data_IF_070913237294
#
_entry.id   IF_070913237294
#
_cell.length_a   1.000
_cell.length_b   1.000
_cell.length_c   1.000
_cell.angle_alpha   90.00
_cell.angle_beta   90.00
_cell.angle_gamma   90.00
#
_symmetry.space_group_name_H-M   'P 1'
#
loop_
_entity.id
_entity.type
_entity.pdbx_description
1 polymer ?
#
# COMPACT_ATOMS: atom_id res chain seq x y z
N UNK A 1 -6.18 7.90 -61.83
CA UNK A 1 -7.01 8.68 -60.92
C UNK A 1 -6.35 8.39 -59.68
N UNK A 2 -6.44 7.27 -59.20
CA UNK A 2 -5.83 6.60 -57.85
C UNK A 2 -4.65 6.99 -56.83
N UNK A 3 -3.53 7.08 -58.18
CA UNK A 3 -1.99 7.35 -57.84
C UNK A 3 -1.50 8.77 -57.14
N UNK A 4 -2.84 9.82 -57.84
CA UNK A 4 -2.72 11.38 -57.19
C UNK A 4 -3.20 11.72 -55.32
N UNK A 5 -4.39 10.90 -55.40
CA UNK A 5 -4.74 11.03 -53.97
C UNK A 5 -4.00 10.51 -52.72
N UNK A 6 -2.85 9.30 -53.06
CA UNK A 6 -2.07 8.55 -52.18
C UNK A 6 -0.90 10.02 -51.64
N UNK A 7 -0.44 10.38 -52.29
CA UNK A 7 0.71 11.89 -52.08
C UNK A 7 0.33 12.77 -51.45
N UNK A 8 -1.15 13.43 -51.75
CA UNK A 8 -1.61 13.96 -50.79
C UNK A 8 -1.49 14.08 -49.61
N UNK A 9 -2.04 12.36 -48.83
CA UNK A 9 -2.22 11.93 -47.41
C UNK A 9 -1.17 11.74 -47.26
N UNK A 10 0.33 11.47 -47.42
CA UNK A 10 1.88 11.23 -46.88
C UNK A 10 1.88 12.83 -46.10
N UNK A 11 2.26 13.48 -47.22
CA UNK A 11 2.10 14.98 -47.01
C UNK A 11 1.58 15.35 -45.94
N UNK A 12 0.18 15.66 -45.72
CA UNK A 12 -0.79 15.67 -44.51
C UNK A 12 -0.12 15.15 -43.49
N UNK A 13 0.22 13.72 -43.10
CA UNK A 13 0.60 12.99 -42.14
C UNK A 13 2.23 13.65 -41.82
N UNK A 14 3.00 13.54 -42.30
CA UNK A 14 4.15 14.17 -42.26
C UNK A 14 4.22 15.69 -41.56
N UNK A 15 3.54 16.94 -42.22
CA UNK A 15 2.99 17.66 -41.48
C UNK A 15 2.59 18.00 -40.45
N UNK A 16 1.75 17.05 -39.86
CA UNK A 16 0.99 16.87 -38.71
C UNK A 16 1.99 15.97 -37.73
N UNK A 17 2.63 15.31 -37.84
CA UNK A 17 3.64 14.90 -36.69
C UNK A 17 4.73 15.71 -36.44
N UNK A 18 5.44 16.48 -37.37
CA UNK A 18 6.16 17.40 -37.00
C UNK A 18 5.87 18.45 -36.32
N UNK A 19 4.07 18.77 -36.43
CA UNK A 19 3.46 20.00 -35.27
C UNK A 19 3.38 19.50 -34.23
N UNK A 20 3.21 18.30 -33.91
CA UNK A 20 3.06 17.72 -32.73
C UNK A 20 4.06 17.37 -31.60
N UNK A 21 5.35 17.43 -32.58
CA UNK A 21 6.89 16.68 -31.13
C UNK A 21 6.92 18.54 -31.28
N UNK A 22 7.18 19.27 -32.10
CA UNK A 22 7.28 21.11 -31.58
C UNK A 22 6.78 21.35 -30.60
N UNK A 23 5.56 20.80 -30.14
CA UNK A 23 4.79 21.60 -29.60
C UNK A 23 4.95 20.86 -28.36
N UNK A 24 5.19 19.94 -27.86
CA UNK A 24 5.69 18.69 -26.92
C UNK A 24 7.16 19.70 -25.93
N UNK A 25 7.96 19.54 -27.09
CA UNK A 25 9.44 19.70 -27.34
C UNK A 25 9.41 21.30 -26.34
N UNK A 26 8.58 21.96 -27.01
CA UNK A 26 8.68 23.16 -25.93
C UNK A 26 8.48 23.39 -24.38
N UNK A 27 7.04 22.67 -24.39
CA UNK A 27 6.44 22.59 -23.08
C UNK A 27 7.14 21.49 -21.90
N UNK A 28 8.21 20.90 -22.75
CA UNK A 28 8.93 19.81 -21.65
C UNK A 28 10.27 20.62 -21.74
N UNK A 29 10.97 21.55 -22.31
CA UNK A 29 12.21 22.88 -21.97
C UNK A 29 11.34 23.58 -21.26
N UNK A 30 10.23 24.41 -20.86
CA UNK A 30 9.73 25.19 -19.96
C UNK A 30 9.60 24.66 -18.63
N UNK A 31 9.14 23.27 -18.65
CA UNK A 31 9.14 22.91 -16.96
C UNK A 31 10.33 22.40 -16.83
N UNK A 32 11.50 21.75 -17.77
CA UNK A 32 12.70 21.62 -17.00
C UNK A 32 13.47 22.76 -16.38
N UNK A 33 13.51 24.04 -17.24
CA UNK A 33 13.91 25.28 -16.71
C UNK A 33 13.58 25.82 -15.36
N UNK A 34 12.05 25.73 -15.01
CA UNK A 34 11.72 26.22 -14.06
C UNK A 34 12.21 25.30 -12.53
N UNK A 35 12.23 23.47 -13.00
CA UNK A 35 12.88 23.51 -12.01
C UNK A 35 13.97 23.37 -11.69
N UNK A 36 14.86 23.47 -12.21
CA UNK A 36 16.49 23.67 -12.08
C UNK A 36 16.49 25.15 -11.74
N UNK A 37 16.03 26.59 -11.50
CA UNK A 37 15.80 27.73 -11.24
C UNK A 37 15.33 27.53 -9.27
N UNK A 38 14.29 26.72 -9.75
CA UNK A 38 13.76 26.62 -8.14
C UNK A 38 14.59 25.73 -7.41
N UNK A 39 15.04 24.22 -8.17
CA UNK A 39 15.51 23.65 -6.99
C UNK A 39 17.09 25.01 -6.53
N UNK A 40 17.21 25.43 -7.07
CA UNK A 40 19.02 26.13 -6.77
C UNK A 40 18.22 27.39 -5.62
N UNK A 41 17.36 27.57 -5.49
CA UNK A 41 16.75 28.48 -4.95
C UNK A 41 16.22 28.33 -3.84
N UNK A 42 15.69 26.62 -3.19
CA UNK A 42 15.14 26.32 -2.16
C UNK A 42 16.38 25.53 -1.23
N UNK A 43 18.10 25.59 -2.14
CA UNK A 43 18.99 25.03 -1.16
C UNK A 43 19.90 26.08 -0.42
N UNK A 44 19.35 27.22 -0.80
CA UNK A 44 19.88 28.30 1.23
C UNK A 44 18.82 28.83 1.36
N UNK A 45 17.60 28.23 1.71
CA UNK A 45 16.39 28.35 2.81
C UNK A 45 16.63 27.23 3.55
N UNK A 46 17.25 26.13 3.54
CA UNK A 46 17.29 24.69 4.41
C UNK A 46 16.50 24.89 6.12
N UNK A 47 15.93 25.18 6.61
CA UNK A 47 16.37 24.70 7.92
C UNK A 47 16.66 23.21 8.34
N UNK A 48 18.01 23.17 8.83
CA UNK A 48 18.41 22.12 9.04
C UNK A 48 17.79 21.28 9.86
N UNK A 49 16.61 21.60 10.94
CA UNK A 49 15.85 20.64 11.64
C UNK A 49 14.34 20.53 11.48
N UNK A 50 14.25 20.54 10.10
CA UNK A 50 13.26 19.39 9.67
C UNK A 50 12.94 18.55 9.52
N UNK A 51 12.23 17.71 10.24
CA UNK A 51 12.35 16.26 10.23
C UNK A 51 11.93 15.72 8.91
N UNK A 52 13.19 15.12 8.47
CA UNK A 52 12.71 13.87 7.37
C UNK A 52 11.89 12.78 7.92
N UNK A 53 10.26 12.87 7.71
CA UNK A 53 9.52 11.42 7.76
C UNK A 53 10.26 10.37 6.88
N UNK A 54 10.72 9.50 8.36
CA UNK A 54 11.26 8.13 8.08
C UNK A 54 10.60 7.65 7.14
N UNK A 55 10.75 6.89 5.85
CA UNK A 55 10.23 5.84 5.23
C UNK A 55 10.20 4.27 6.44
N UNK A 56 9.05 4.08 6.31
CA UNK A 56 8.77 2.42 6.85
C UNK A 56 10.06 1.66 6.81
N UNK A 57 10.97 1.23 7.95
CA UNK A 57 11.91 0.53 7.96
C UNK A 57 12.11 -0.74 7.01
N UNK A 58 10.72 -1.26 6.85
CA UNK A 58 10.92 -2.47 5.61
C UNK A 58 9.71 -2.15 4.77
N UNK A 59 9.00 -2.88 3.66
CA UNK A 59 8.22 -2.43 3.18
C UNK A 59 7.70 -3.57 1.95
N UNK A 60 7.03 -3.63 1.29
CA UNK A 60 6.43 -4.82 -0.02
C UNK A 60 6.24 -3.98 -1.14
N UNK A 61 7.21 -4.32 -2.43
CA UNK A 61 7.12 -3.78 -3.92
C UNK A 61 6.29 -5.27 -4.79
N UNK A 62 5.38 -4.65 -5.58
CA UNK A 62 5.21 -5.71 -6.78
C UNK A 62 6.37 -6.46 -7.24
N UNK A 63 6.25 -7.76 -7.90
CA UNK A 63 7.55 -8.28 -8.01
C UNK A 63 6.83 -8.89 -9.50
N UNK A 64 7.58 -8.78 -10.26
CA UNK A 64 7.62 -8.38 -11.91
C UNK A 64 8.31 -9.41 -12.54
N UNK A 65 9.40 -10.35 -11.61
CA UNK A 65 10.13 -11.36 -12.02
C UNK A 65 11.67 -10.69 -11.96
N UNK A 66 11.90 -9.58 -11.78
CA UNK A 66 13.14 -9.02 -11.64
C UNK A 66 13.33 -8.79 -9.94
N UNK A 67 14.65 -8.93 -9.35
CA UNK A 67 14.66 -8.92 -8.03
C UNK A 67 15.22 -7.64 -7.75
N UNK A 68 14.91 -6.22 -7.20
CA UNK A 68 14.91 -5.40 -6.68
C UNK A 68 16.31 -5.00 -6.18
N UNK A 69 17.04 -4.32 -5.63
CA UNK A 69 18.35 -3.96 -5.79
C UNK A 69 18.38 -4.14 -4.04
N UNK A 70 17.10 -3.78 -3.47
CA UNK A 70 16.95 -3.74 -2.32
C UNK A 70 15.98 -4.62 -1.58
N UNK A 71 15.97 -5.56 -2.34
CA UNK A 71 15.12 -6.77 -1.89
C UNK A 71 16.00 -7.54 -0.85
N UNK A 72 15.54 -8.14 0.37
CA UNK A 72 15.92 -8.47 1.28
C UNK A 72 16.36 -10.39 1.39
N UNK A 73 17.53 -10.05 1.29
CA UNK A 73 18.11 -11.88 1.01
C UNK A 73 17.39 -13.03 1.91
N UNK A 74 16.88 -14.22 1.38
CA UNK A 74 16.36 -15.20 2.80
C UNK A 74 17.48 -15.74 3.35
N UNK A 75 18.60 -16.17 1.97
CA UNK A 75 19.85 -17.20 2.39
C UNK A 75 20.95 -16.48 2.64
N UNK A 76 22.41 -16.89 2.59
CA UNK A 76 23.73 -16.49 3.05
C UNK A 76 23.48 -16.14 0.83
N UNK A 77 24.66 -15.27 1.02
CA UNK A 77 24.90 -14.84 -0.57
C UNK A 77 25.77 -15.79 -1.30
N UNK A 78 26.07 -16.56 -0.66
CA UNK A 78 26.81 -17.73 -1.43
C UNK A 78 26.08 -19.25 -1.66
N UNK A 79 24.65 -18.75 -1.82
CA UNK A 79 23.19 -19.71 -1.78
C UNK A 79 22.99 -19.64 -3.20
N UNK A 80 23.09 -20.66 -4.36
CA UNK A 80 22.69 -21.01 -5.70
C UNK A 80 21.85 -22.02 -5.84
N UNK A 81 20.54 -21.53 -5.91
CA UNK A 81 20.36 -20.34 -6.16
C UNK A 81 20.09 -19.24 -5.22
N UNK A 82 20.26 -17.99 -5.48
CA UNK A 82 19.65 -16.85 -4.22
C UNK A 82 17.96 -17.15 -3.92
N UNK A 83 17.55 -17.12 -2.67
CA UNK A 83 16.37 -17.08 -2.44
C UNK A 83 15.97 -15.46 -1.96
N UNK A 84 14.50 -15.24 -1.68
CA UNK A 84 14.04 -14.14 -1.51
C UNK A 84 12.91 -14.14 -0.59
N UNK A 85 12.52 -13.35 0.15
CA UNK A 85 11.07 -13.16 0.65
C UNK A 85 9.98 -12.91 -0.50
N UNK A 86 9.33 -13.47 -0.61
CA UNK A 86 7.88 -13.50 -1.17
C UNK A 86 6.58 -13.02 -0.39
N UNK A 87 5.67 -12.57 -0.44
CA UNK A 87 4.22 -12.67 -0.07
C UNK A 87 3.70 -13.03 -1.29
N UNK A 88 2.42 -13.79 -1.42
CA UNK A 88 1.59 -14.27 -2.71
C UNK A 88 -0.03 -14.07 -1.71
N UNK A 89 -0.58 -13.39 -2.65
CA UNK A 89 -2.42 -13.06 -2.49
C UNK A 89 -3.09 -14.30 -3.04
N UNK A 90 -3.31 -15.47 -2.32
CA UNK A 90 -4.03 -16.35 -2.97
C UNK A 90 -5.81 -15.78 -2.52
N UNK A 91 -6.22 -16.00 -3.56
CA UNK A 91 -7.64 -15.26 -3.89
C UNK A 91 -8.82 -16.32 -4.01
N UNK A 92 -8.80 -17.73 -3.75
CA UNK A 92 -9.32 -18.82 -3.28
C UNK A 92 -9.58 -18.91 -2.09
N UNK A 93 -8.69 -18.14 -0.93
CA UNK A 93 -8.49 -18.19 0.72
C UNK A 93 -8.65 -16.86 0.68
N UNK A 94 -8.54 -16.03 0.18
CA UNK A 94 -8.21 -15.24 0.44
C UNK A 94 -7.24 -14.48 1.14
N UNK A 95 -5.77 -15.50 1.48
CA UNK A 95 -5.07 -15.63 2.49
C UNK A 95 -3.89 -15.24 2.03
N UNK A 96 -3.06 -14.25 2.74
CA UNK A 96 -1.37 -13.74 2.14
C UNK A 96 -0.50 -14.84 2.49
N UNK A 97 0.16 -15.36 1.84
CA UNK A 97 0.75 -16.74 2.55
C UNK A 97 2.38 -15.91 2.09
N UNK A 98 3.62 -15.89 3.10
CA UNK A 98 5.09 -15.81 2.97
C UNK A 98 5.29 -17.24 2.12
N UNK A 99 6.04 -16.72 0.81
CA UNK A 99 6.58 -17.51 -0.07
C UNK A 99 8.19 -17.53 -0.18
N UNK A 100 9.13 -18.27 -1.01
CA UNK A 100 10.00 -18.22 -1.17
C UNK A 100 10.42 -17.49 -2.86
N UNK A 101 10.84 -16.77 -3.27
CA UNK A 101 11.28 -16.34 -4.41
C UNK A 101 12.61 -16.56 -4.61
N UNK A 102 12.60 -17.31 -5.93
CA UNK A 102 13.89 -18.16 -6.73
C UNK A 102 14.41 -17.23 -7.61
N UNK A 103 15.90 -16.68 -7.10
CA UNK A 103 16.37 -15.56 -8.33
C UNK A 103 16.29 -16.11 -9.85
N UNK A 104 15.94 -15.43 -10.66
CA UNK A 104 15.73 -16.03 -12.67
C UNK A 104 14.58 -16.84 -12.82
N UNK A 105 13.12 -16.61 -11.75
CA UNK A 105 11.74 -17.29 -11.70
C UNK A 105 11.24 -16.12 -11.91
N UNK A 106 10.00 -16.76 -12.38
CA UNK A 106 8.84 -15.25 -12.24
C UNK A 106 7.56 -15.71 -11.52
N UNK A 107 7.44 -16.80 -11.14
CA UNK A 107 6.77 -17.44 -10.64
C UNK A 107 7.20 -17.68 -8.71
N UNK A 108 6.14 -18.08 -8.08
CA UNK A 108 6.31 -18.67 -6.73
C UNK A 108 4.96 -19.69 -7.16
N UNK A 109 5.87 -20.78 -5.77
CA UNK A 109 4.63 -22.03 -5.33
C UNK A 109 3.97 -21.03 -4.19
N UNK A 110 2.84 -21.20 -4.14
CA UNK A 110 1.66 -20.87 -2.65
C UNK A 110 1.35 -22.35 -2.47
N UNK A 111 1.20 -22.71 -1.08
CA UNK A 111 0.84 -23.70 -0.61
C UNK A 111 -0.67 -24.33 -0.15
N UNK A 112 -1.65 -23.54 -0.16
CA UNK A 112 -2.70 -23.16 0.55
C UNK A 112 -3.44 -24.68 0.56
N UNK A 113 -3.47 -25.17 -1.61
CA UNK A 113 -3.94 -26.70 -1.40
C UNK A 113 -3.07 -27.24 -2.45
N UNK A 114 -1.63 -27.34 -2.21
CA UNK A 114 -0.21 -28.12 -2.86
C UNK A 114 -0.65 -27.82 -4.17
N UNK A 115 0.60 -27.23 -4.50
CA UNK A 115 0.97 -26.82 -6.00
C UNK A 115 0.35 -26.08 -7.11
N UNK A 116 -0.32 -25.11 -6.13
CA UNK A 116 -0.76 -23.78 -7.04
C UNK A 116 0.36 -22.68 -7.34
N UNK A 117 0.93 -22.68 -8.53
CA UNK A 117 1.60 -21.77 -9.22
C UNK A 117 1.21 -20.44 -9.46
N UNK A 118 1.96 -19.66 -8.70
CA UNK A 118 1.14 -18.12 -8.62
C UNK A 118 2.37 -17.45 -9.63
N UNK A 119 1.72 -16.28 -10.58
CA UNK A 119 2.37 -15.33 -11.55
C UNK A 119 2.56 -14.43 -11.05
N UNK A 120 3.60 -13.65 -11.34
CA UNK A 120 4.30 -12.30 -10.92
C UNK A 120 3.00 -10.93 -10.41
N UNK A 121 1.34 -10.63 -10.88
CA UNK A 121 0.81 -9.83 -10.57
C UNK A 121 0.41 -10.03 -9.16
N UNK A 122 0.41 -10.87 -8.52
CA UNK A 122 -0.24 -11.77 -7.18
C UNK A 122 0.64 -11.57 -5.98
N UNK A 123 2.37 -11.18 -6.72
CA UNK A 123 3.66 -11.82 -5.58
C UNK A 123 3.91 -10.34 -5.03
N UNK A 124 4.35 -10.21 -3.76
CA UNK A 124 5.07 -8.83 -3.31
C UNK A 124 6.47 -9.25 -2.95
N UNK A 125 7.52 -8.55 -3.22
CA UNK A 125 8.52 -9.14 -2.36
C UNK A 125 9.31 -7.86 -1.56
N UNK A 126 9.98 -8.86 -0.01
CA UNK A 126 9.92 -7.70 1.22
C UNK A 126 11.64 -7.23 0.29
N UNK A 127 11.29 -5.86 1.07
CA UNK A 127 12.35 -4.77 0.47
C UNK A 127 13.08 -4.03 1.40
N UNK A 128 14.31 -3.41 1.93
CA UNK A 128 14.56 -2.64 3.17
C UNK A 128 15.79 -2.04 2.52
N UNK A 129 15.74 -0.66 3.06
CA UNK A 129 17.11 0.00 3.06
C UNK A 129 17.95 0.10 4.07
N UNK A 130 17.70 -1.01 5.32
CA UNK A 130 18.19 -0.69 6.19
C UNK A 130 18.36 -2.40 6.64
N UNK A 131 19.08 -3.32 5.79
CA UNK A 131 18.93 -4.74 5.98
C UNK A 131 20.02 -5.10 7.44
N UNK A 132 20.61 -4.43 7.75
CA UNK A 132 21.78 -4.33 9.25
C UNK A 132 20.22 -4.83 9.98
N UNK A 133 19.30 -3.93 10.17
CA UNK A 133 18.55 -3.96 11.23
C UNK A 133 16.96 -5.05 11.20
N UNK A 134 17.23 -6.14 10.46
CA UNK A 134 16.37 -7.47 9.99
C UNK A 134 17.79 -8.11 10.60
N UNK A 135 16.63 -9.02 11.33
CA UNK A 135 18.05 -10.09 12.47
C UNK A 135 16.90 -11.41 12.50
N UNK A 136 17.80 -12.52 12.29
CA UNK A 136 17.18 -14.18 12.33
C UNK A 136 17.30 -14.37 13.77
N UNK A 137 16.12 -14.96 14.09
CA UNK A 137 16.33 -15.04 15.40
C UNK A 137 15.47 -16.72 15.42
N UNK A 138 16.12 -17.36 16.48
CA UNK A 138 15.33 -19.26 17.00
C UNK A 138 14.30 -18.57 18.03
N UNK A 139 13.17 -18.80 17.79
CA UNK A 139 12.24 -18.70 18.95
C UNK A 139 11.60 -19.43 18.92
N UNK A 140 11.33 -19.75 20.31
CA UNK A 140 10.75 -20.89 20.69
C UNK A 140 9.27 -20.42 21.45
N UNK A 141 8.47 -21.12 22.18
CA UNK A 141 7.24 -20.79 23.04
C UNK A 141 7.48 -20.14 24.03
N UNK A 142 8.92 -20.66 24.75
CA UNK A 142 9.31 -19.96 25.71
C UNK A 142 10.06 -18.57 25.78
N UNK A 143 10.87 -18.57 24.71
CA UNK A 143 11.71 -16.66 24.16
C UNK A 143 10.87 -16.11 23.57
N UNK A 144 9.83 -16.20 22.93
CA UNK A 144 9.04 -15.37 22.24
C UNK A 144 8.60 -13.96 23.32
N UNK A 145 8.66 -14.18 24.59
CA UNK A 145 8.33 -13.38 25.97
C UNK A 145 9.57 -11.96 25.44
N UNK A 146 10.87 -12.37 25.38
CA UNK A 146 11.83 -12.08 25.54
C UNK A 146 12.61 -11.40 24.22
N UNK A 147 11.74 -11.40 23.44
CA UNK A 147 12.09 -10.65 22.11
C UNK A 147 12.57 -9.32 22.30
N UNK A 148 11.98 -8.42 23.49
CA UNK A 148 12.42 -7.25 23.94
C UNK A 148 11.77 -6.05 23.04
N UNK A 149 12.44 -5.83 22.91
CA UNK A 149 12.08 -4.11 21.21
C UNK A 149 11.96 -4.61 20.07
N UNK A 150 12.47 -5.92 19.87
CA UNK A 150 12.41 -6.52 17.85
C UNK A 150 11.09 -6.69 18.00
N UNK A 151 11.07 -6.33 16.87
CA UNK A 151 9.22 -6.55 16.26
C UNK A 151 9.39 -7.81 15.35
N UNK A 152 8.73 -8.68 15.66
CA UNK A 152 8.43 -9.50 14.64
C UNK A 152 7.87 -8.79 13.02
N UNK A 153 8.63 -9.12 11.96
CA UNK A 153 8.59 -9.01 10.87
C UNK A 153 6.99 -9.64 9.84
N UNK A 154 5.82 -9.13 9.77
CA UNK A 154 4.74 -9.49 9.69
C UNK A 154 5.06 -10.06 7.68
N UNK A 155 4.44 -11.21 7.54
CA UNK A 155 4.78 -12.00 6.52
C UNK A 155 3.14 -12.38 5.56
N UNK A 156 2.10 -11.05 5.87
CA UNK A 156 0.88 -11.31 5.62
C UNK A 156 -0.58 -11.94 6.82
N UNK A 157 -1.89 -12.28 6.11
CA UNK A 157 -2.56 -12.33 6.95
C UNK A 157 -3.20 -13.89 5.95
N UNK A 158 -3.02 -15.03 7.05
CA UNK A 158 -4.09 -15.72 6.69
C UNK A 158 -5.72 -15.89 7.37
N UNK A 159 -6.21 -16.55 6.88
CA UNK A 159 -7.17 -17.06 7.32
C UNK A 159 -7.63 -18.06 8.05
N UNK A 160 -7.72 -18.52 8.74
CA UNK A 160 -7.22 -19.97 9.81
C UNK A 160 -9.09 -20.10 9.35
N UNK A 161 -9.54 -21.56 10.15
CA UNK A 161 -11.29 -22.05 9.85
C UNK A 161 -12.20 -20.97 10.28
N UNK A 162 -11.88 -20.24 11.43
CA UNK A 162 -12.67 -19.38 12.40
C UNK A 162 -12.05 -17.96 12.50
N UNK A 163 -11.04 -17.29 12.01
CA UNK A 163 -10.39 -16.44 12.28
C UNK A 163 -8.94 -16.18 11.59
N UNK A 164 -8.90 -14.70 11.47
CA UNK A 164 -7.48 -14.28 10.76
C UNK A 164 -6.44 -14.48 11.76
N UNK A 165 -5.36 -14.60 11.37
CA UNK A 165 -3.76 -14.65 11.91
C UNK A 165 -3.01 -13.82 11.06
N UNK A 166 -2.40 -12.90 11.67
CA UNK A 166 -1.13 -12.22 11.30
C UNK A 166 -0.20 -13.63 11.35
N UNK A 167 0.28 -13.45 9.76
CA UNK A 167 1.64 -14.38 10.07
C UNK A 167 3.20 -13.46 10.15
N UNK A 168 3.55 -14.40 10.92
CA UNK A 168 5.81 -14.01 11.04
C UNK A 168 6.14 -14.93 10.61
N UNK A 169 7.39 -14.12 9.47
CA UNK A 169 8.47 -14.40 8.34
C UNK A 169 9.26 -15.20 9.19
N UNK A 170 9.45 -16.64 8.76
CA UNK A 170 10.48 -17.49 9.25
C UNK A 170 11.39 -18.22 8.12
N UNK A 171 12.30 -18.92 8.61
CA UNK A 171 12.84 -19.59 7.24
C UNK A 171 13.59 -20.93 7.68
N UNK A 172 13.70 -21.57 7.29
CA UNK A 172 14.26 -23.03 7.52
C UNK A 172 15.13 -23.49 6.75
N UNK A 173 16.35 -23.91 6.84
CA UNK A 173 17.24 -24.48 5.49
C UNK A 173 17.54 -26.12 5.27
N UNK A 174 17.08 -25.98 4.31
CA UNK A 174 17.01 -27.89 3.79
C UNK A 174 17.48 -27.94 2.14
N UNK A 175 18.45 -29.61 2.76
CA UNK A 175 19.77 -29.93 1.77
C UNK A 175 19.99 -28.81 1.11
N UNK A 176 20.86 -27.33 1.75
CA UNK A 176 21.52 -26.38 1.51
C UNK A 176 21.02 -25.39 0.95
N UNK A 177 19.86 -25.42 0.90
CA UNK A 177 18.66 -24.18 0.17
C UNK A 177 17.65 -23.46 1.60
N UNK A 178 17.31 -22.38 1.67
CA UNK A 178 16.74 -21.76 2.74
C UNK A 178 15.68 -21.53 1.88
N UNK A 179 14.71 -21.66 2.75
CA UNK A 179 13.10 -21.62 2.16
C UNK A 179 12.49 -20.31 3.31
N UNK A 180 12.21 -19.86 2.50
CA UNK A 180 10.79 -18.77 3.82
C UNK A 180 9.76 -19.79 3.89
N UNK A 181 9.07 -19.25 5.11
CA UNK A 181 8.24 -19.87 5.75
C UNK A 181 7.00 -18.96 6.51
N UNK A 182 6.15 -19.48 7.57
CA UNK A 182 5.28 -18.52 8.16
C UNK A 182 5.36 -19.29 9.59
N UNK A 183 4.67 -18.82 10.62
CA UNK A 183 4.27 -18.80 11.94
C UNK A 183 3.41 -18.02 12.18
N UNK A 184 1.91 -18.96 12.47
CA UNK A 184 0.51 -18.31 12.77
C UNK A 184 0.36 -18.31 14.24
N UNK A 185 0.34 -17.26 15.22
CA UNK A 185 0.03 -17.25 16.25
C UNK A 185 -1.04 -18.37 16.43
N UNK A 186 -2.55 -18.67 16.01
CA UNK A 186 -3.44 -18.93 16.25
C UNK A 186 -3.72 -20.39 16.12
N UNK A 187 -2.85 -20.96 15.01
CA UNK A 187 -2.68 -22.49 14.90
C UNK A 187 -1.77 -22.78 15.85
N UNK A 188 -1.50 -24.11 16.32
CA UNK A 188 -0.89 -24.45 17.06
C UNK A 188 0.18 -24.57 16.25
N UNK A 189 1.77 -24.26 16.87
CA UNK A 189 3.00 -23.78 15.96
C UNK A 189 3.08 -24.97 14.82
N UNK A 190 2.46 -24.90 13.90
CA UNK A 190 2.70 -25.26 12.91
C UNK A 190 3.36 -24.51 11.81
N UNK A 191 4.60 -25.04 11.97
CA UNK A 191 5.86 -24.22 10.98
C UNK A 191 5.82 -24.36 9.60
N UNK A 192 4.78 -23.92 8.65
CA UNK A 192 5.04 -23.96 7.41
C UNK A 192 5.90 -23.30 6.55
N UNK A 193 6.57 -24.57 6.23
CA UNK A 193 7.75 -23.91 4.61
C UNK A 193 6.71 -24.85 3.86
N UNK A 194 7.29 -24.40 2.84
CA UNK A 194 6.78 -24.24 1.59
C UNK A 194 7.97 -25.01 0.79
N UNK A 195 8.25 -26.31 0.47
CA UNK A 195 9.05 -27.04 -0.60
C UNK A 195 8.72 -27.67 -2.01
N UNK A 196 8.56 -26.79 -2.76
CA UNK A 196 8.13 -27.47 -4.08
C UNK A 196 6.89 -27.72 -4.15
N UNK A 197 6.19 -26.30 -4.01
CA UNK A 197 4.56 -26.95 -3.64
C UNK A 197 4.12 -27.67 -2.61
N UNK A 198 4.76 -28.18 -1.81
CA UNK A 198 4.10 -28.96 -0.51
C UNK A 198 4.23 -27.77 0.87
N UNK A 199 3.72 -28.09 1.84
CA UNK A 199 3.58 -27.62 3.04
C UNK A 199 4.10 -28.83 3.64
N UNK A 200 5.88 -28.32 4.23
CA UNK A 200 6.34 -29.27 5.07
C UNK A 200 6.43 -28.74 6.79
N UNK A 201 6.35 -29.43 7.30
CA UNK A 201 6.65 -28.89 8.80
C UNK A 201 8.04 -29.65 9.49
N UNK A 202 8.81 -28.16 10.39
CA UNK A 202 9.77 -28.27 10.99
C UNK A 202 9.88 -28.04 11.61
N UNK A 203 10.85 -28.55 12.85
CA UNK A 203 10.88 -27.98 14.20
C UNK A 203 11.80 -26.85 14.15
N UNK A 204 13.29 -26.81 13.17
CA UNK A 204 14.06 -25.96 12.97
C UNK A 204 13.67 -24.80 12.12
N UNK A 205 14.10 -23.77 12.57
CA UNK A 205 13.51 -22.80 11.80
C UNK A 205 14.16 -21.23 12.92
N UNK A 206 13.85 -19.89 12.08
CA UNK A 206 14.32 -18.74 12.49
C UNK A 206 13.30 -17.73 12.05
N UNK A 207 12.77 -16.62 12.92
CA UNK A 207 11.86 -15.88 12.68
C UNK A 207 12.82 -14.24 12.32
N UNK A 208 12.45 -13.99 11.73
CA UNK A 208 12.80 -12.69 10.53
C UNK A 208 11.77 -11.33 11.53
N UNK A 209 13.19 -11.25 12.45
CA UNK A 209 12.88 -9.46 13.65
C UNK A 209 13.48 -8.31 12.70
N UNK A 210 12.89 -7.44 13.35
CA UNK A 210 13.24 -5.67 12.99
C UNK A 210 13.82 -5.07 13.96
N UNK A 211 14.82 -4.88 14.03
CA UNK A 211 15.35 -4.18 15.40
C UNK A 211 15.26 -2.30 14.83
N UNK A 212 14.26 -2.08 15.69
CA UNK A 212 14.51 -0.34 15.70
C UNK A 212 16.09 0.51 16.12
N UNK A 213 16.92 0.76 15.24
CA UNK A 213 18.09 1.71 15.93
C UNK A 213 17.82 2.45 17.01
N UNK A 214 18.56 2.21 18.04
CA UNK A 214 18.22 3.15 18.94
C UNK A 214 19.10 4.37 18.81
N UNK A 215 18.91 5.46 19.42
CA UNK A 215 19.85 6.73 18.89
C UNK A 215 21.52 6.50 19.50
N UNK A 216 21.93 6.34 18.53
CA UNK A 216 23.27 6.60 18.78
C UNK A 216 24.31 5.09 19.13
N UNK A 217 23.31 4.23 18.52
CA UNK A 217 24.05 2.74 19.24
C UNK A 217 24.08 1.91 17.85
N UNK A 218 25.49 1.65 17.49
CA UNK A 218 26.28 0.97 16.25
C UNK A 218 25.72 -0.66 16.73
N UNK A 219 24.79 -1.62 15.97
CA UNK A 219 24.49 -2.84 15.91
C UNK A 219 26.00 -3.52 15.71
N UNK A 220 26.24 -4.82 16.66
CA UNK A 220 27.55 -4.84 16.94
C UNK A 220 27.56 -6.36 15.99
N UNK A 221 26.35 -6.88 15.50
CA UNK A 221 26.01 -7.89 14.51
C UNK A 221 26.22 -7.86 12.81
N UNK A 222 25.39 -6.12 12.95
CA UNK A 222 26.09 -5.51 11.56
C UNK A 222 27.83 -5.61 11.46
N UNK A 223 28.60 -5.56 12.40
CA UNK A 223 30.13 -5.87 12.15
C UNK A 223 30.47 -6.88 11.96
N UNK A 224 30.22 -8.22 12.18
CA UNK A 224 30.22 -9.59 11.23
C UNK A 224 29.71 -9.76 9.69
N UNK A 225 28.60 -9.10 9.52
CA UNK A 225 27.87 -9.24 8.06
C UNK A 225 28.10 -7.67 7.50
N UNK A 226 29.85 -7.14 7.82
CA UNK A 226 29.80 -5.75 7.45
C UNK A 226 30.51 -6.56 5.72
N UNK A 227 31.05 -7.46 6.04
CA UNK A 227 31.91 -8.78 5.25
C UNK A 227 30.98 -8.99 4.56
N UNK A 228 29.87 -9.00 4.38
CA UNK A 228 28.19 -9.23 3.74
C UNK A 228 27.94 -8.29 2.83
N UNK A 229 27.81 -6.87 3.18
CA UNK A 229 27.62 -5.92 1.76
C UNK A 229 28.64 -5.32 1.38
N UNK A 230 29.49 -5.47 1.28
CA UNK A 230 30.86 -4.27 0.84
C UNK A 230 31.08 -4.75 -0.72
N UNK A 231 29.84 -4.73 -1.30
CA UNK A 231 30.29 -4.28 -2.65
C UNK A 231 30.05 -2.71 -3.16
N UNK A 232 31.28 -2.31 -3.12
CA UNK A 232 30.93 -0.79 -3.65
C UNK A 232 30.58 -1.11 -5.27
N UNK A 233 29.25 -0.95 -5.68
CA UNK A 233 28.86 -0.57 -6.76
C UNK A 233 28.82 0.96 -6.95
N UNK A 234 29.85 1.07 -7.98
CA UNK A 234 30.16 2.71 -8.48
C UNK A 234 28.52 2.44 -9.15
N UNK A 235 27.77 4.09 -9.50
CA UNK A 235 26.58 4.19 -10.13
C UNK A 235 27.02 4.82 -11.12
N UNK A 236 26.75 4.33 -12.72
CA UNK A 236 26.81 4.73 -13.84
C UNK A 236 25.38 5.08 -14.22
N UNK A 237 24.63 5.89 -14.02
CA UNK A 237 23.32 6.46 -14.93
C UNK A 237 23.46 6.60 -16.47
N UNK A 238 23.41 5.93 -17.19
CA UNK A 238 22.89 5.98 -18.52
C UNK A 238 21.88 6.32 -18.83
N UNK A 239 20.99 7.46 -18.92
CA UNK A 239 19.58 8.04 -19.19
C UNK A 239 19.46 7.63 -20.44
N UNK A 240 18.61 6.26 -20.83
CA UNK A 240 17.83 6.31 -22.02
C UNK A 240 16.09 6.20 -21.75
N UNK A 241 15.79 7.28 -21.34
CA UNK A 241 14.00 6.94 -21.91
C UNK A 241 13.43 5.50 -21.95
N UNK A 242 12.20 5.65 -21.03
CA UNK A 242 11.18 4.85 -20.63
C UNK A 242 10.42 6.00 -19.90
N UNK A 243 9.57 6.53 -20.49
CA UNK A 243 8.70 7.44 -19.93
C UNK A 243 7.47 8.45 -20.76
N UNK A 244 6.57 7.44 -21.10
CA UNK A 244 4.87 7.81 -21.09
C UNK A 244 4.16 6.94 -21.10
N UNK A 245 4.05 5.97 -20.37
CA UNK A 245 2.97 4.87 -19.93
C UNK A 245 2.39 5.07 -18.68
N UNK A 246 3.09 5.23 -17.95
CA UNK A 246 2.49 5.49 -16.42
C UNK A 246 1.56 5.94 -15.36
N UNK A 247 1.12 7.05 -16.06
CA UNK A 247 0.37 8.40 -15.46
C UNK A 247 -1.17 7.87 -15.38
N UNK A 248 -1.62 7.10 -16.37
CA UNK A 248 -2.97 6.64 -16.93
C UNK A 248 -4.13 6.71 -15.69
N UNK A 249 -3.77 5.73 -14.60
CA UNK A 249 -4.99 4.68 -14.23
C UNK A 249 -5.13 4.25 -12.52
N UNK A 250 -4.44 5.49 -11.30
CA UNK A 250 -4.36 5.37 -10.07
C UNK A 250 -5.10 6.35 -9.78
N UNK A 251 -5.75 7.02 -8.93
CA UNK A 251 -6.03 7.96 -8.15
C UNK A 251 -4.97 7.58 -6.96
N UNK A 252 -3.81 7.35 -7.20
CA UNK A 252 -2.95 7.41 -6.29
C UNK A 252 -3.09 8.69 -5.04
N UNK A 253 -3.25 8.25 -3.46
CA UNK A 253 -2.87 9.41 -2.70
C UNK A 253 -2.07 10.57 -2.42
N UNK A 254 -1.98 11.55 -2.03
CA UNK A 254 -0.12 12.29 -2.17
C UNK A 254 0.89 11.50 -2.00
N UNK A 255 1.39 11.26 -3.78
CA UNK A 255 2.68 10.36 -3.27
C UNK A 255 3.37 11.76 -3.16
N UNK A 256 4.34 11.10 -2.25
CA UNK A 256 5.42 11.98 -1.38
C UNK A 256 6.78 11.71 -2.55
N UNK A 257 7.12 12.48 -3.57
CA UNK A 257 7.98 12.63 -4.41
C UNK A 257 9.23 12.60 -3.64
N UNK A 258 9.89 11.42 -3.70
CA UNK A 258 11.34 11.64 -3.09
C UNK A 258 12.22 11.91 -4.30
N UNK A 259 13.02 13.14 -4.42
CA UNK A 259 14.10 13.86 -5.36
C UNK A 259 15.70 13.25 -4.70
N UNK A 260 15.79 12.63 -5.77
CA UNK A 260 17.63 12.49 -5.30
C UNK A 260 18.19 13.48 -5.99
N UNK A 261 19.15 14.37 -5.25
CA UNK A 261 20.44 15.39 -5.67
C UNK A 261 21.45 14.69 -6.52
N UNK A 262 22.63 15.23 -6.60
CA UNK A 262 23.28 14.46 -7.63
C UNK A 262 24.41 14.10 -6.67
N UNK A 263 24.42 14.12 -5.23
CA UNK A 263 25.34 13.48 -3.99
C UNK A 263 24.45 12.03 -3.62
N UNK A 264 23.45 11.55 -4.05
CA UNK A 264 22.84 10.68 -3.52
C UNK A 264 21.50 10.99 -2.36
N UNK A 265 21.57 12.12 -2.34
CA UNK A 265 20.65 12.54 -0.99
C UNK A 265 19.21 12.53 -1.13
N UNK A 266 18.17 11.35 -0.25
CA UNK A 266 16.64 11.48 -1.08
C UNK A 266 15.93 12.62 -0.24
N UNK A 267 15.30 13.50 -0.64
CA UNK A 267 14.56 14.52 0.07
C UNK A 267 12.70 14.30 -0.39
N UNK A 268 11.97 14.09 0.60
CA UNK A 268 10.93 13.95 0.73
C UNK A 268 9.97 15.04 0.81
N UNK A 269 9.65 15.47 -0.34
CA UNK A 269 8.84 16.76 -0.69
C UNK A 269 7.23 16.33 -0.36
N UNK A 270 6.49 16.44 1.05
CA UNK A 270 5.46 16.55 1.65
C UNK A 270 5.31 18.50 1.52
N UNK A 271 4.86 19.19 0.56
CA UNK A 271 4.74 20.68 0.27
C UNK A 271 3.33 20.88 0.51
N UNK A 272 3.18 21.70 2.20
CA UNK A 272 1.87 21.65 2.19
C UNK A 272 0.94 22.74 1.92
N UNK A 273 1.98 23.13 0.79
CA UNK A 273 1.12 24.36 -0.65
C UNK A 273 0.62 22.96 -1.28
N UNK A 274 1.15 22.49 -1.74
CA UNK A 274 0.64 20.93 -3.03
C UNK A 274 -0.65 20.62 -2.26
N UNK A 275 -0.21 20.15 -0.73
CA UNK A 275 -1.93 19.32 0.02
C UNK A 275 -2.80 20.38 0.15
N UNK A 276 -2.55 21.86 0.34
CA UNK A 276 -3.74 22.65 -0.02
C UNK A 276 -4.09 22.91 -0.63
N UNK A 277 -3.62 22.69 -2.10
CA UNK A 277 -4.53 22.49 -3.41
C UNK A 277 -4.98 21.89 -3.69
N UNK A 278 -5.28 20.57 -2.93
CA UNK A 278 -6.42 19.26 -3.10
C UNK A 278 -6.92 19.25 -1.96
N UNK A 279 -8.12 18.85 -2.76
CA UNK A 279 -9.51 19.39 -2.11
C UNK A 279 -9.32 18.36 -0.42
N UNK A 280 -9.11 17.09 -0.37
CA UNK A 280 -8.85 16.15 0.70
C UNK A 280 -7.46 15.59 0.33
N UNK A 281 -7.10 14.92 1.52
CA UNK A 281 -5.77 14.01 1.36
C UNK A 281 -6.24 13.33 2.61
N UNK A 282 -5.11 11.69 3.09
CA UNK A 282 -5.39 10.72 3.64
C UNK A 282 -4.20 10.84 4.54
N UNK A 283 -4.40 11.01 5.98
CA UNK A 283 -3.36 11.32 7.08
C UNK A 283 -2.83 10.37 8.07
N UNK A 284 -1.74 9.66 8.20
CA UNK A 284 -1.50 9.02 9.06
C UNK A 284 -2.42 9.61 10.51
N UNK A 285 -2.65 8.19 11.19
CA UNK A 285 -3.17 8.48 12.68
C UNK A 285 -2.28 9.05 13.86
N UNK A 286 -1.19 9.01 13.92
CA UNK A 286 -0.18 9.37 14.55
C UNK A 286 -0.05 10.83 14.09
N UNK A 287 -0.16 11.66 12.71
CA UNK A 287 -0.10 12.75 12.29
C UNK A 287 -1.65 13.41 12.53
N UNK A 288 -2.33 12.87 13.57
CA UNK A 288 -3.84 13.70 13.37
C UNK A 288 -3.88 14.80 14.35
N UNK A 289 -4.77 15.71 13.41
CA UNK A 289 -5.34 16.91 13.97
C UNK A 289 -6.76 16.62 13.75
N UNK A 290 -7.58 17.33 15.15
CA UNK A 290 -8.85 17.27 14.69
C UNK A 290 -9.60 18.40 14.35
N UNK A 291 -8.45 19.50 13.92
CA UNK A 291 -9.16 20.62 12.89
C UNK A 291 -9.21 20.23 11.43
N UNK A 292 -8.50 19.40 10.77
CA UNK A 292 -8.55 18.89 9.68
C UNK A 292 -9.16 18.08 9.38
N UNK A 293 -9.38 17.11 9.95
CA UNK A 293 -9.53 15.96 10.09
C UNK A 293 -11.35 15.94 9.61
N UNK A 294 -11.80 15.30 8.54
CA UNK A 294 -13.18 15.46 8.48
C UNK A 294 -14.19 14.58 9.23
N UNK A 295 -14.91 15.35 9.78
CA UNK A 295 -16.30 14.90 10.67
C UNK A 295 -17.80 13.48 9.92
N UNK A 296 -17.70 12.94 10.59
CA UNK A 296 -18.96 11.85 10.17
C UNK A 296 -20.08 12.84 10.52
N UNK A 297 -20.57 13.25 11.75
CA UNK A 297 -21.69 13.52 12.29
C UNK A 297 -21.92 14.96 12.11
N UNK A 298 -23.29 15.57 12.42
CA UNK A 298 -23.53 16.91 12.40
C UNK A 298 -22.92 18.05 13.64
N UNK A 299 -22.50 19.00 13.09
CA UNK A 299 -22.60 19.90 14.56
C UNK A 299 -23.15 19.75 16.09
N UNK A 300 -22.59 19.00 16.91
CA UNK A 300 -23.29 18.56 17.38
C UNK A 300 -23.36 17.13 18.63
N UNK A 301 -23.25 16.18 17.59
CA UNK A 301 -22.79 14.98 17.89
C UNK A 301 -21.60 14.69 17.89
N UNK A 302 -21.71 13.52 19.22
CA UNK A 302 -19.97 13.94 20.02
C UNK A 302 -18.64 13.65 19.29
N UNK A 303 -17.87 15.29 19.35
CA UNK A 303 -17.11 15.88 18.31
C UNK A 303 -15.59 14.57 17.99
N UNK A 304 -15.88 13.35 18.24
CA UNK A 304 -15.67 12.51 18.14
C UNK A 304 -15.12 11.81 17.16
N UNK A 305 -15.99 11.67 16.09
CA UNK A 305 -16.50 10.57 15.39
C UNK A 305 -15.69 11.39 13.40
N UNK A 306 -14.76 10.48 13.34
CA UNK A 306 -13.88 10.98 12.00
C UNK A 306 -13.87 9.66 11.15
N UNK A 307 -13.65 10.26 9.71
CA UNK A 307 -13.62 9.33 8.86
C UNK A 307 -12.33 8.51 8.97
N UNK A 308 -12.45 7.22 8.97
CA UNK A 308 -10.97 6.88 8.93
C UNK A 308 -10.58 5.58 7.68
N UNK A 309 -9.46 5.83 7.33
CA UNK A 309 -9.32 4.25 6.01
C UNK A 309 -8.38 3.86 7.01
N UNK A 310 -8.63 2.11 7.32
CA UNK A 310 -6.94 1.17 7.18
C UNK A 310 -6.89 0.36 6.34
N UNK A 311 -5.54 -0.44 6.90
CA UNK A 311 -5.34 -1.05 5.34
C UNK A 311 -5.46 -2.56 6.04
N UNK A 312 -6.62 -3.58 5.82
CA UNK A 312 -7.01 -4.75 6.23
C UNK A 312 -6.53 -5.83 4.95
N UNK A 313 -6.37 -6.94 5.47
CA UNK A 313 -6.72 -8.09 4.70
C UNK A 313 -6.27 -7.49 3.43
N UNK A 314 -4.92 -7.77 2.77
CA UNK A 314 -5.37 -7.75 0.73
C UNK A 314 -5.66 -6.61 0.04
N UNK A 315 -4.81 -5.46 0.79
CA UNK A 315 -4.92 -4.53 0.36
C UNK A 315 -5.91 -3.34 0.33
N UNK A 316 -7.16 -3.74 1.33
CA UNK A 316 -8.55 -2.74 0.85
C UNK A 316 -7.89 -1.82 2.18
N UNK A 317 -8.35 -1.02 1.75
CA UNK A 317 -8.83 0.56 2.29
C UNK A 317 -10.09 0.56 3.10
N UNK A 318 -10.61 0.02 4.13
CA UNK A 318 -11.93 0.16 4.59
C UNK A 318 -12.30 1.50 4.87
N UNK A 319 -13.67 1.81 5.24
CA UNK A 319 -14.11 3.33 6.20
C UNK A 319 -14.42 2.93 7.48
N UNK A 320 -13.98 3.58 8.36
CA UNK A 320 -14.40 3.18 9.71
C UNK A 320 -14.53 4.32 10.42
N UNK A 321 -15.32 3.95 11.30
CA UNK A 321 -14.94 5.75 12.52
C UNK A 321 -13.74 5.57 13.21
N UNK A 322 -13.21 6.74 13.51
CA UNK A 322 -12.24 6.87 14.32
C UNK A 322 -12.83 7.86 15.54
N UNK A 323 -12.53 7.69 16.55
CA UNK A 323 -12.24 8.17 18.07
C UNK A 323 -11.16 7.99 18.80
N UNK A 324 -10.09 8.92 18.91
CA UNK A 324 -8.71 8.95 19.17
C UNK A 324 -8.31 7.96 18.86
N UNK A 325 -7.32 7.49 19.64
CA UNK A 325 -6.25 5.96 18.60
C UNK A 325 -6.69 5.18 17.93
N UNK A 326 -8.08 5.03 17.67
CA UNK A 326 -8.56 3.58 17.25
C UNK A 326 -9.75 4.14 16.38
N UNK A 327 -9.38 3.05 15.03
CA UNK A 327 -10.68 2.84 13.86
C UNK A 327 -11.20 1.34 14.49
N UNK A 328 -12.78 1.97 14.46
CA UNK A 328 -13.41 0.55 13.90
C UNK A 328 -14.23 0.53 12.79
N UNK A 329 -14.10 -0.55 12.35
CA UNK A 329 -14.55 -1.21 11.36
C UNK A 329 -15.68 -2.14 11.14
N UNK A 330 -16.67 -1.84 10.70
CA UNK A 330 -17.80 -3.13 10.41
C UNK A 330 -17.11 -4.02 9.30
N UNK A 331 -17.69 -5.61 9.54
CA UNK A 331 -17.35 -6.35 8.84
C UNK A 331 -18.45 -6.98 9.09
N UNK A 332 -19.55 -7.19 8.48
CA UNK A 332 -20.48 -8.30 8.72
C UNK A 332 -21.13 -7.55 10.17
N UNK A 333 -21.35 -9.12 11.05
CA UNK A 333 -21.70 -8.54 12.37
C UNK A 333 -20.73 -7.96 13.66
N UNK A 334 -19.33 -8.15 13.17
CA UNK A 334 -18.01 -7.90 13.34
C UNK A 334 -17.47 -6.53 13.46
N UNK A 335 -17.05 -6.13 14.67
CA UNK A 335 -16.73 -4.16 14.93
C UNK A 335 -15.13 -5.14 15.38
N UNK A 336 -13.97 -4.54 14.36
CA UNK A 336 -12.87 -4.79 14.37
C UNK A 336 -12.00 -3.61 14.97
N UNK A 337 -11.48 -3.97 16.29
CA UNK A 337 -10.74 -2.40 16.22
C UNK A 337 -9.21 -2.53 16.01
N UNK A 338 -8.96 -1.79 15.18
CA UNK A 338 -7.28 -1.58 14.26
C UNK A 338 -6.62 -0.38 14.94
N UNK A 339 -5.71 -0.03 15.59
CA UNK A 339 -4.65 0.90 16.32
C UNK A 339 -3.55 1.17 15.10
N UNK A 340 -3.43 0.16 13.98
CA UNK A 340 -2.07 -0.01 13.25
C UNK A 340 -2.67 0.98 11.83
N UNK A 341 -1.84 1.17 10.92
CA UNK A 341 -1.93 1.73 9.89
C UNK A 341 -3.26 2.51 9.40
N UNK A 342 -3.93 3.12 10.14
CA UNK A 342 -4.71 4.27 10.13
C UNK A 342 -4.61 5.07 9.68
N UNK A 343 -5.14 5.70 8.48
CA UNK A 343 -5.16 6.71 7.87
C UNK A 343 -6.74 7.61 7.72
N UNK A 344 -7.03 9.00 8.50
CA UNK A 344 -7.52 9.86 8.55
C UNK A 344 -7.98 10.74 7.35
N UNK A 345 -9.23 11.17 6.83
CA UNK A 345 -9.73 11.61 5.58
C UNK A 345 -9.96 13.11 6.42
N UNK A 346 -9.14 14.15 5.79
CA UNK A 346 -8.60 15.54 6.16
C UNK A 346 -8.70 16.13 5.06
N UNK A 347 -8.89 17.37 5.22
CA UNK A 347 -9.59 18.70 4.79
C UNK A 347 -9.13 19.80 4.84
N UNK A 348 -8.45 21.15 4.36
CA UNK A 348 -8.61 22.21 4.73
C UNK A 348 -9.91 23.17 4.42
N UNK A 349 -10.38 22.51 3.78
CA UNK A 349 -11.26 22.71 3.10
C UNK A 349 -13.07 21.78 3.19
N UNK A 350 -13.43 21.66 4.02
CA UNK A 350 -14.47 20.70 4.49
C UNK A 350 -15.88 21.59 3.95
N UNK A 351 -15.58 22.87 3.92
CA UNK A 351 -16.88 23.81 3.12
C UNK A 351 -17.75 22.91 1.59
N UNK A 352 -16.16 22.42 1.16
CA UNK A 352 -16.53 21.93 -0.66
C UNK A 352 -17.40 20.51 -0.48
N UNK A 353 -16.95 19.77 0.75
CA UNK A 353 -18.24 18.85 0.80
C UNK A 353 -19.36 18.66 1.38
N UNK A 354 -20.12 17.64 0.92
CA UNK A 354 -21.86 17.56 0.84
C UNK A 354 -21.92 16.19 1.27
N UNK A 355 -22.87 15.90 2.42
CA UNK A 355 -23.35 14.42 2.23
C UNK A 355 -25.29 14.61 1.51
N UNK A 356 -25.30 14.02 0.49
CA UNK A 356 -26.05 13.20 -0.34
C UNK A 356 -26.79 12.10 0.33
N UNK A 357 -28.12 12.31 0.61
CA UNK A 357 -29.19 11.20 0.96
C UNK A 357 -28.90 10.43 -0.20
N UNK A 358 -28.94 8.73 -0.02
CA UNK A 358 -29.14 8.11 -1.01
C UNK A 358 -29.62 7.13 -0.28
N UNK A 359 -30.45 6.19 -1.71
CA UNK A 359 -30.71 4.98 -1.28
C UNK A 359 -30.04 3.64 -2.47
N UNK A 360 -30.25 2.47 -2.02
CA UNK A 360 -30.18 1.01 -2.79
C UNK A 360 -30.35 1.63 -4.15
N UNK A 361 -31.47 2.08 -4.71
CA UNK A 361 -31.74 2.36 -6.13
C UNK A 361 -31.19 3.80 -6.68
N UNK A 362 -31.10 4.25 -5.77
CA UNK A 362 -30.76 6.19 -6.37
C UNK A 362 -28.75 6.20 -6.49
N UNK A 363 -28.27 5.30 -5.28
CA UNK A 363 -27.02 5.15 -5.18
C UNK A 363 -26.03 4.91 -6.80
N UNK A 364 -26.70 4.51 -7.69
CA UNK A 364 -26.04 3.84 -8.97
C UNK A 364 -26.26 5.25 -9.92
N UNK A 365 -26.91 6.27 -9.61
CA UNK A 365 -27.61 7.63 -10.55
C UNK A 365 -26.75 8.73 -10.02
N UNK A 366 -25.96 8.81 -8.57
CA UNK A 366 -24.84 9.44 -8.34
C UNK A 366 -23.81 9.77 -8.99
N UNK A 367 -23.29 10.79 -9.35
CA UNK A 367 -22.10 11.33 -10.08
C UNK A 367 -20.78 10.63 -9.52
N UNK A 368 -20.64 9.29 -9.77
CA UNK A 368 -19.36 8.62 -9.05
C UNK A 368 -17.66 9.79 -9.44
N UNK A 369 -17.82 10.56 -10.52
CA UNK A 369 -16.50 11.17 -10.33
C UNK A 369 -16.77 12.27 -9.80
N UNK A 370 -17.95 12.69 -8.30
CA UNK A 370 -17.77 13.40 -7.40
C UNK A 370 -17.61 12.96 -6.14
N UNK A 371 -17.68 11.82 -6.18
CA UNK A 371 -17.83 10.43 -5.16
C UNK A 371 -15.92 10.69 -4.00
N UNK A 372 -16.00 10.75 -2.78
CA UNK A 372 -14.81 10.15 -1.90
C UNK A 372 -14.53 9.38 -2.22
N UNK A 373 -13.16 8.55 -2.76
CA UNK A 373 -13.30 7.37 -2.50
C UNK A 373 -12.88 6.74 -1.52
N UNK A 374 -13.18 5.67 -0.93
CA UNK A 374 -12.93 5.11 0.40
C UNK A 374 -11.79 4.33 0.45
N UNK A 375 -11.87 3.38 -0.88
CA UNK A 375 -10.89 2.46 -0.99
C UNK A 375 -11.20 1.19 -2.32
N UNK A 376 -11.05 -0.03 -1.97
CA UNK A 376 -11.66 -0.90 -2.72
C UNK A 376 -11.96 -2.07 -2.15
N UNK A 377 -12.48 -2.89 -2.08
CA UNK A 377 -13.20 -4.56 -2.03
C UNK A 377 -12.20 -5.08 -2.64
N UNK A 378 -12.16 -6.72 -1.84
CA UNK A 378 -11.27 -7.64 -2.22
C UNK A 378 -11.38 -8.12 -3.82
N UNK A 379 -12.47 -8.04 -4.16
CA UNK A 379 -12.51 -8.34 -5.88
C UNK A 379 -12.38 -7.38 -6.81
N UNK A 380 -11.67 -5.99 -6.11
CA UNK A 380 -11.64 -5.13 -6.65
C UNK A 380 -12.83 -4.01 -7.24
N UNK A 381 -13.71 -4.09 -6.58
CA UNK A 381 -15.04 -3.31 -6.74
C UNK A 381 -14.97 -1.77 -5.66
N UNK A 382 -14.72 -0.82 -6.84
CA UNK A 382 -14.53 0.76 -5.48
C UNK A 382 -15.25 0.92 -4.49
N UNK A 383 -14.93 1.56 -3.26
CA UNK A 383 -15.92 1.87 -2.23
C UNK A 383 -15.77 3.14 -2.02
N UNK A 384 -16.22 3.44 -1.41
CA UNK A 384 -17.15 5.59 -1.67
C UNK A 384 -17.37 5.74 0.10
N UNK A 385 -16.73 6.95 0.53
CA UNK A 385 -17.39 7.26 1.70
C UNK A 385 -18.69 7.73 2.17
N UNK A 386 -19.16 6.82 3.04
CA UNK A 386 -20.54 6.85 3.49
C UNK A 386 -20.85 7.21 4.64
N UNK A 387 -22.25 7.28 5.13
CA UNK A 387 -22.41 7.30 6.67
C UNK A 387 -24.24 7.17 6.84
N UNK A 388 -23.98 6.37 7.77
CA UNK A 388 -25.95 5.97 8.14
C UNK A 388 -26.04 6.77 9.06
N UNK A 389 -27.20 7.05 9.32
CA UNK A 389 -28.48 7.61 10.46
C UNK A 389 -29.06 6.66 11.43
N UNK A 390 -28.21 5.91 12.62
CA UNK A 390 -29.43 4.82 13.39
C UNK A 390 -29.77 5.88 14.70
N UNK A 391 -30.43 5.74 14.62
CA UNK A 391 -31.47 5.92 16.13
C UNK A 391 -30.74 7.57 16.67
N UNK A 392 -30.69 8.42 15.28
CA UNK A 392 -30.11 10.25 15.32
C UNK A 392 -28.89 10.22 15.58
N UNK A 393 -27.71 9.19 15.16
CA UNK A 393 -26.38 9.01 15.23
C UNK A 393 -25.74 8.52 14.07
N UNK A 394 -25.01 9.47 13.53
CA UNK A 394 -24.11 8.93 12.37
C UNK A 394 -22.80 8.01 12.54
N UNK A 395 -23.07 6.95 11.70
CA UNK A 395 -22.05 6.04 11.73
C UNK A 395 -21.01 6.31 10.29
N UNK A 396 -20.13 5.98 10.23
CA UNK A 396 -19.49 5.74 8.82
C UNK A 396 -19.49 4.94 8.36
N UNK A 397 -19.31 4.24 7.04
CA UNK A 397 -19.08 3.24 6.50
C UNK A 397 -18.69 3.41 5.24
N UNK A 398 -18.47 2.49 4.47
CA UNK A 398 -18.09 2.36 3.07
C UNK A 398 -19.31 2.20 2.32
N UNK A 399 -19.76 2.68 1.19
CA UNK A 399 -20.72 2.51 0.06
C UNK A 399 -20.03 1.99 -1.01
N UNK A 400 -20.47 0.86 -1.07
CA UNK A 400 -20.21 0.17 -2.79
C UNK A 400 -21.57 -0.37 -3.84
N UNK A 401 -21.02 -0.44 -5.29
CA UNK A 401 -21.48 -1.31 -6.41
C UNK A 401 -21.43 -3.11 -5.90
N UNK A 402 -22.01 -3.66 -5.34
CA UNK A 402 -22.07 -4.85 -5.76
C UNK A 402 -22.35 -5.48 -7.12
N UNK A 403 -21.53 -5.54 -7.93
CA UNK A 403 -22.01 -6.81 -8.98
C UNK A 403 -22.76 -7.97 -8.79
N UNK A 404 -23.87 -8.19 -9.10
CA UNK A 404 -24.86 -9.57 -8.27
C UNK A 404 -23.80 -10.51 -8.17
N UNK A 405 -24.92 -11.04 -7.15
CA UNK A 405 -24.25 -12.32 -6.08
C UNK A 405 -23.48 -13.02 -5.49
N UNK A 406 -23.22 -11.96 -4.12
CA UNK A 406 -23.21 -13.20 -2.97
C UNK A 406 -24.51 -13.34 -2.00
N UNK A 407 -24.69 -14.49 -2.54
CA UNK A 407 -26.38 -15.65 -2.27
C UNK A 407 -26.74 -14.78 -0.65
N UNK A 408 -27.91 -14.70 -0.88
CA UNK A 408 -28.22 -14.14 0.37
C UNK A 408 -28.43 -12.44 0.87
N UNK A 409 -27.66 -11.59 0.14
CA UNK A 409 -28.42 -10.03 0.04
C UNK A 409 -28.28 -9.71 -1.32
N UNK A 410 -29.90 -9.44 -1.78
CA UNK A 410 -30.39 -9.43 -3.22
C UNK A 410 -29.80 -8.15 -3.79
N UNK A 411 -29.80 -8.01 -4.75
CA UNK A 411 -28.65 -7.13 -5.27
C UNK A 411 -28.85 -6.10 -4.95
N UNK A 412 -28.02 -5.28 -4.54
CA UNK A 412 -28.14 -3.98 -3.83
C UNK A 412 -26.82 -3.11 -3.06
N UNK A 413 -26.73 -2.00 -3.08
CA UNK A 413 -26.15 -0.58 -2.82
C UNK A 413 -26.43 -1.14 -1.36
N UNK A 414 -25.40 -1.30 -0.33
CA UNK A 414 -25.68 -0.67 1.11
C UNK A 414 -24.69 -0.42 1.46
N UNK A 415 -24.64 0.45 2.62
CA UNK A 415 -23.83 0.88 3.54
C UNK A 415 -23.55 0.06 4.70
N UNK A 416 -21.95 -0.84 4.48
CA UNK A 416 -21.79 -1.42 5.96
C UNK A 416 -21.44 -0.46 6.69
N UNK A 417 -21.81 -0.87 8.49
CA UNK A 417 -21.56 0.33 9.44
C UNK A 417 -21.20 -0.57 10.54
N UNK A 418 -21.36 0.41 11.50
CA UNK A 418 -21.59 -0.42 12.89
C UNK A 418 -22.91 -1.10 13.35
N UNK A 419 -23.86 -0.45 12.82
CA UNK A 419 -24.84 -1.24 13.07
C UNK A 419 -25.65 -2.00 11.58
N UNK A 420 -24.86 -2.28 10.78
CA UNK A 420 -25.02 -3.45 9.96
C UNK A 420 -24.89 -2.84 8.48
N UNK A 421 -26.24 -2.97 7.53
CA UNK A 421 -26.59 -2.67 5.99
C UNK A 421 -27.65 -1.82 6.60
N UNK A 422 -27.89 -0.70 6.07
CA UNK A 422 -28.78 0.45 5.90
C UNK A 422 -29.03 0.38 4.32
N UNK A 423 -30.41 0.16 4.27
CA UNK A 423 -30.87 0.68 2.92
C UNK A 423 -31.14 2.24 2.48
N UNK A 424 -30.90 2.92 3.60
CA UNK A 424 -30.80 4.64 3.69
C UNK A 424 -30.12 4.96 3.75
N UNK A 425 -28.99 5.65 3.31
CA UNK A 425 -27.37 6.23 3.41
C UNK A 425 -27.46 7.68 3.35
N UNK A 426 -26.23 8.15 3.72
CA UNK A 426 -25.05 9.16 2.67
C UNK A 426 -24.27 8.85 2.34
N UNK A 427 -23.75 9.61 0.87
CA UNK A 427 -22.71 9.52 0.74
C UNK A 427 -22.10 11.18 0.77
N UNK A 428 -20.33 11.34 0.68
CA UNK A 428 -19.82 11.83 0.72
C UNK A 428 -19.24 12.16 -0.33
N UNK A 429 -20.07 13.34 -0.87
CA UNK A 429 -19.91 14.16 -2.90
C UNK A 429 -19.02 15.26 -2.20
N UNK A 430 -17.97 15.94 -3.47
CA UNK A 430 -17.73 17.22 -3.65
C UNK A 430 -19.02 18.14 -4.12
N UNK A 431 -19.02 19.36 -3.81
CA UNK A 431 -20.19 20.29 -4.40
C UNK A 431 -19.87 20.79 -5.49
N UNK A 432 -20.90 21.10 -6.38
CA UNK A 432 -20.74 20.77 -7.62
C UNK A 432 -20.42 21.53 -8.74
N UNK A 433 -18.88 23.11 -7.85
CA UNK A 433 -18.17 23.62 -8.34
C UNK A 433 -16.66 23.33 -8.76
N UNK A 434 -16.21 22.02 -8.65
CA UNK A 434 -15.30 21.33 -8.54
C UNK A 434 -15.29 20.11 -9.36
N UNK A 435 -15.11 19.84 -10.50
CA UNK A 435 -14.74 18.27 -11.30
C UNK A 435 -13.22 18.00 -10.98
N UNK A 436 -13.04 17.18 -10.05
CA UNK A 436 -12.03 16.11 -10.55
C UNK A 436 -11.44 16.32 -11.57
N UNK A 437 -10.37 16.50 -12.10
CA UNK A 437 -9.92 16.58 -13.15
C UNK A 437 -8.53 15.81 -13.32
#
# INVERSE_FOLDING_TARGET
MLQRHFWKIIILLETLTSLTSAKFDLKLKYCRFKCDEWCKKEDSDMDPDKEVIKPAAYYWRDFYGDIPDDAYPLGPPTQNPQTYIGIVLDAPNNGQYTTTIFEGLNFVYSGSEGNTTHKTEQIKILCTLEPENMIWMKLTLENIKSIGDDKPVKGGLIRGTNNWGINFITKSTKCGITYAGYINRLAEPMKYIQINGNFNTTEEFMNLLYRPKKKGEMNPQAQEDKSFFSHHYEYRIQSKSIIPKFFKQLNAGPCSIICTNEMGKKKKITNKKILSSLAYYWKPNDEFDAKEALKVGSPGDSDRIYIGQTYDTGGIYDVGSTSGDSVYLSYGKYVYVLSDFTLILSTDHPEKFEWVNSTTDSFPMLDQSRMIPGGMFLNGTKTFVGREIYVSKYSPGKVNILPGSIRQIENGTFIASFYGSALEFQVLLFKDEQKIS
#
